data_IF_851972575951
#
_entry.id   IF_851972575951
#
_cell.length_a   1.000
_cell.length_b   1.000
_cell.length_c   1.000
_cell.angle_alpha   90.00
_cell.angle_beta   90.00
_cell.angle_gamma   90.00
#
_symmetry.space_group_name_H-M   'P 1'
#
loop_
_entity.id
_entity.type
_entity.pdbx_description
1 polymer ?
#
# COMPACT_ATOMS: atom_id res chain seq x y z
N UNK A 1 -9.99 7.04 15.28
CA UNK A 1 -11.17 8.18 16.59
C UNK A 1 -12.35 8.18 15.91
N UNK A 2 -13.63 8.06 16.66
CA UNK A 2 -14.90 8.52 15.90
C UNK A 2 -14.94 9.73 16.27
N UNK A 3 -15.88 10.13 15.38
CA UNK A 3 -16.82 11.60 15.59
C UNK A 3 -17.58 11.91 17.35
N UNK A 4 -18.17 13.02 17.09
CA UNK A 4 -18.65 13.27 18.38
C UNK A 4 -20.26 12.52 18.46
N UNK A 5 -20.38 12.16 17.02
CA UNK A 5 -22.03 10.68 16.82
C UNK A 5 -21.32 9.47 16.95
N UNK A 6 -20.04 8.94 17.26
CA UNK A 6 -19.26 7.73 16.85
C UNK A 6 -19.63 7.35 15.57
N UNK A 7 -19.41 7.84 14.37
CA UNK A 7 -19.19 7.80 13.15
C UNK A 7 -17.85 7.31 13.05
N UNK A 8 -17.32 7.05 11.81
CA UNK A 8 -15.82 6.53 11.58
C UNK A 8 -15.53 8.10 10.89
N UNK A 9 -14.26 8.55 11.91
CA UNK A 9 -13.78 9.81 10.87
C UNK A 9 -12.95 9.68 9.88
N UNK A 10 -13.40 10.32 8.47
CA UNK A 10 -12.42 10.25 7.29
C UNK A 10 -12.17 11.45 6.99
N UNK A 11 -11.78 12.79 7.41
CA UNK A 11 -11.06 13.61 7.37
C UNK A 11 -10.53 13.69 8.79
N UNK A 12 -9.21 14.73 9.19
CA UNK A 12 -8.78 15.09 9.82
C UNK A 12 -9.60 16.05 10.94
N UNK A 13 -9.91 16.98 9.91
CA UNK A 13 -10.62 18.35 10.84
C UNK A 13 -12.10 17.36 11.56
N UNK A 14 -12.81 15.93 11.46
CA UNK A 14 -13.52 15.24 12.32
C UNK A 14 -12.74 14.25 13.23
N UNK A 15 -11.69 15.04 13.72
CA UNK A 15 -10.88 14.62 14.35
C UNK A 15 -11.09 15.42 15.52
N UNK A 16 -10.68 14.12 17.20
CA UNK A 16 -10.42 15.31 18.42
C UNK A 16 -9.29 14.98 18.98
N UNK A 17 -8.32 15.58 19.41
CA UNK A 17 -8.18 17.30 19.21
C UNK A 17 -8.40 18.02 17.27
N UNK A 18 -8.62 18.64 17.16
CA UNK A 18 -9.04 19.00 15.46
C UNK A 18 -7.42 19.80 15.40
N UNK A 19 -6.55 19.14 14.74
CA UNK A 19 -5.39 19.43 14.72
C UNK A 19 -4.87 20.34 13.47
N UNK A 20 -5.60 20.55 12.71
CA UNK A 20 -5.78 21.67 11.68
C UNK A 20 -5.71 22.72 11.91
N UNK A 21 -6.78 22.77 13.16
CA UNK A 21 -7.14 24.38 13.96
C UNK A 21 -5.79 24.56 14.75
N UNK A 22 -5.20 23.66 15.29
CA UNK A 22 -3.83 23.76 16.39
C UNK A 22 -2.49 23.80 15.47
N UNK A 23 -2.67 23.68 14.65
CA UNK A 23 -1.06 23.37 13.61
C UNK A 23 -0.68 24.40 13.67
N UNK A 24 -0.78 25.62 13.41
CA UNK A 24 -0.19 26.74 13.90
C UNK A 24 0.53 26.94 15.23
N UNK A 25 -0.31 26.58 16.01
CA UNK A 25 0.01 26.97 17.48
C UNK A 25 1.26 25.73 17.69
N UNK A 26 0.84 24.34 17.62
CA UNK A 26 2.21 23.56 17.63
C UNK A 26 3.14 23.85 17.17
N UNK A 27 2.75 24.43 15.69
CA UNK A 27 4.25 24.06 14.62
C UNK A 27 5.19 25.06 15.78
N UNK A 28 4.45 26.54 16.25
CA UNK A 28 5.19 27.89 16.84
C UNK A 28 5.58 27.30 18.24
N UNK A 29 4.82 26.10 18.76
CA UNK A 29 5.81 26.17 20.52
C UNK A 29 6.50 24.98 20.31
N UNK A 30 6.34 24.23 19.17
CA UNK A 30 7.49 22.57 19.01
C UNK A 30 8.28 22.81 17.51
N UNK A 31 9.38 22.72 18.05
CA UNK A 31 10.03 22.58 16.61
C UNK A 31 10.07 21.29 16.08
N UNK A 32 9.73 20.45 16.42
CA UNK A 32 9.10 19.28 15.85
C UNK A 32 8.08 18.68 15.96
N UNK A 33 6.73 18.49 15.79
CA UNK A 33 5.57 18.24 16.17
C UNK A 33 5.21 16.56 15.50
N UNK A 34 4.66 15.28 16.19
CA UNK A 34 4.05 13.68 15.60
C UNK A 34 3.22 13.96 16.02
N UNK A 35 2.49 13.74 14.72
CA UNK A 35 0.73 13.90 15.18
C UNK A 35 0.34 12.66 14.25
N UNK A 36 -0.15 11.56 15.56
CA UNK A 36 -0.36 10.04 15.09
C UNK A 36 -2.03 9.97 15.09
N UNK A 37 -2.15 9.80 13.05
CA UNK A 37 -3.53 9.55 12.76
C UNK A 37 -3.35 7.78 12.63
N UNK A 38 -5.15 8.11 12.43
CA UNK A 38 -6.10 6.31 12.46
C UNK A 38 -5.04 6.29 10.44
N UNK A 39 -4.97 5.20 10.46
CA UNK A 39 -4.68 4.51 9.18
C UNK A 39 -5.67 4.23 8.15
N UNK A 40 -6.87 4.50 8.55
CA UNK A 40 -8.04 4.50 7.84
C UNK A 40 -8.06 6.36 6.98
N UNK A 41 -7.18 7.10 7.18
CA UNK A 41 -7.62 8.33 6.80
C UNK A 41 -6.72 8.68 5.46
N UNK A 42 -6.98 8.97 4.92
CA UNK A 42 -6.08 9.40 3.63
C UNK A 42 -5.20 9.75 3.53
N UNK A 43 -3.94 9.52 2.89
CA UNK A 43 -2.64 10.73 3.01
C UNK A 43 -2.96 11.27 2.25
N UNK A 44 -3.36 11.66 1.03
CA UNK A 44 -3.52 12.78 0.12
C UNK A 44 -4.33 13.78 0.55
N UNK A 45 -5.80 13.35 1.28
CA UNK A 45 -6.65 14.22 1.92
C UNK A 45 -5.43 15.18 3.15
N UNK A 46 -5.03 14.29 4.01
CA UNK A 46 -3.72 14.77 5.17
C UNK A 46 -2.86 15.88 4.26
N UNK A 47 -2.63 15.67 3.18
CA UNK A 47 -1.58 16.38 2.49
C UNK A 47 -2.67 18.01 2.13
N UNK A 48 -3.54 17.98 1.78
CA UNK A 48 -4.55 19.00 2.08
C UNK A 48 -4.63 20.02 3.11
N UNK A 49 -4.96 18.79 3.82
CA UNK A 49 -5.70 19.74 5.20
C UNK A 49 -4.65 20.04 5.98
N UNK A 50 -3.23 19.76 5.79
CA UNK A 50 -2.22 20.15 6.44
C UNK A 50 -1.05 20.72 5.88
N UNK A 51 -0.36 22.33 6.75
CA UNK A 51 0.26 22.69 5.82
C UNK A 51 1.70 23.03 6.17
N UNK A 52 2.20 22.34 7.40
CA UNK A 52 3.51 21.97 7.80
C UNK A 52 4.08 20.82 7.93
N UNK A 53 3.45 19.83 6.83
CA UNK A 53 3.81 18.48 6.66
C UNK A 53 5.56 18.55 6.30
N UNK A 54 6.41 18.01 6.76
CA UNK A 54 7.39 17.77 6.09
C UNK A 54 8.15 15.76 6.06
N UNK A 55 7.07 15.09 7.18
CA UNK A 55 7.15 13.46 7.01
C UNK A 55 5.57 12.93 7.11
N UNK A 56 5.78 12.23 6.08
CA UNK A 56 4.64 10.77 6.45
C UNK A 56 5.14 9.83 6.93
N UNK A 57 5.16 8.99 7.65
CA UNK A 57 5.44 7.63 8.13
C UNK A 57 4.36 6.64 7.90
N UNK A 58 3.88 5.57 6.95
CA UNK A 58 2.66 4.83 7.24
C UNK A 58 3.67 3.30 7.84
N UNK A 59 3.37 3.11 9.12
CA UNK A 59 3.54 1.80 9.98
C UNK A 59 2.51 0.93 9.91
N UNK A 60 2.93 -0.42 9.39
CA UNK A 60 2.66 -1.50 9.03
C UNK A 60 3.72 -2.59 10.22
N UNK A 61 2.32 -3.76 10.75
CA UNK A 61 3.54 -4.86 11.23
C UNK A 61 2.26 -5.98 11.12
N UNK A 62 3.02 -7.05 10.72
CA UNK A 62 2.95 -8.53 9.97
C UNK A 62 1.92 -8.14 8.69
N UNK A 63 1.95 -6.96 7.89
CA UNK A 63 1.50 -6.74 7.00
C UNK A 63 0.36 -6.10 7.25
N UNK A 64 -0.31 -5.76 7.88
CA UNK A 64 -1.64 -5.02 8.40
C UNK A 64 -0.63 -3.28 8.55
N UNK A 65 -1.12 -2.37 8.12
CA UNK A 65 -1.10 -1.11 8.33
C UNK A 65 -1.63 -0.42 9.63
N UNK A 66 -0.66 -0.09 10.77
CA UNK A 66 -1.69 0.24 11.51
C UNK A 66 -2.06 1.55 12.01
N UNK A 67 -0.47 2.48 11.66
CA UNK A 67 -0.40 3.84 12.41
C UNK A 67 -0.17 4.68 10.85
N UNK A 68 -0.28 5.96 11.29
CA UNK A 68 -0.02 7.41 10.27
C UNK A 68 0.17 8.19 11.00
N UNK A 69 1.81 8.58 11.00
CA UNK A 69 2.23 9.78 11.53
C UNK A 69 2.81 10.76 10.58
N UNK A 70 2.65 11.74 10.77
CA UNK A 70 2.68 12.69 10.01
C UNK A 70 3.27 14.09 10.51
N UNK A 71 4.66 14.45 10.13
CA UNK A 71 5.77 15.09 11.09
C UNK A 71 5.72 16.34 10.61
N UNK A 72 5.49 17.51 11.60
CA UNK A 72 4.78 19.28 11.48
C UNK A 72 5.99 19.73 11.50
N UNK A 73 6.77 20.23 10.59
CA UNK A 73 7.84 21.41 11.54
C UNK A 73 7.72 22.70 10.84
N UNK A 74 8.05 23.75 11.14
CA UNK A 74 7.72 24.95 10.83
C UNK A 74 9.22 25.26 9.68
N UNK A 75 9.03 25.67 8.94
CA UNK A 75 10.11 25.52 7.65
C UNK A 75 11.28 26.44 8.26
N UNK A 76 12.25 25.65 8.43
CA UNK A 76 14.06 26.58 8.44
C UNK A 76 14.18 26.62 7.64
N UNK A 77 13.93 28.25 6.80
CA UNK A 77 14.48 28.56 5.51
C UNK A 77 16.23 28.78 5.85
N UNK A 78 16.22 27.33 4.79
CA UNK A 78 17.89 26.95 4.33
C UNK A 78 17.88 27.14 2.74
N UNK A 79 18.94 27.95 2.91
CA UNK A 79 19.18 27.79 0.85
C UNK A 79 19.38 26.90 0.31
N UNK A 80 19.87 25.74 1.66
CA UNK A 80 20.07 24.50 0.31
C UNK A 80 19.66 23.30 0.77
N UNK A 81 18.28 23.26 1.72
CA UNK A 81 17.75 22.16 1.40
C UNK A 81 16.34 22.56 0.14
N UNK A 82 16.52 21.36 -0.81
CA UNK A 82 15.72 21.71 -2.25
C UNK A 82 14.34 21.43 -1.67
N UNK A 83 13.24 22.60 -2.28
CA UNK A 83 11.87 22.23 -2.61
C UNK A 83 10.78 21.83 -1.27
N UNK A 84 10.41 22.59 -0.97
CA UNK A 84 9.07 22.02 0.19
C UNK A 84 8.73 20.62 0.15
N UNK A 85 9.48 19.79 -0.13
CA UNK A 85 8.71 18.37 -0.71
C UNK A 85 8.63 17.67 0.60
N UNK A 86 7.38 17.10 0.43
CA UNK A 86 7.21 16.26 1.52
C UNK A 86 7.10 14.51 1.52
N UNK A 87 8.33 14.32 2.00
CA UNK A 87 8.69 12.39 2.35
C UNK A 87 7.88 11.38 2.68
N UNK A 88 7.66 10.51 2.59
CA UNK A 88 6.91 9.25 2.51
C UNK A 88 7.85 8.09 2.97
N UNK A 89 7.63 7.78 4.10
CA UNK A 89 8.38 6.43 4.63
C UNK A 89 7.43 5.39 4.69
N UNK A 90 6.96 4.79 4.42
CA UNK A 90 6.90 2.92 4.20
C UNK A 90 7.53 2.09 5.20
N UNK A 91 7.08 1.85 6.66
CA UNK A 91 7.51 1.25 7.71
C UNK A 91 7.00 -0.24 7.60
N UNK A 92 7.98 -1.10 7.96
CA UNK A 92 7.23 -2.59 7.67
C UNK A 92 7.94 -3.63 9.18
N UNK A 93 7.50 -3.75 10.27
CA UNK A 93 7.76 -4.79 11.09
C UNK A 93 7.14 -5.96 10.78
N UNK A 94 7.69 -7.32 10.71
CA UNK A 94 7.67 -8.58 10.67
C UNK A 94 8.29 -9.10 11.82
N UNK A 95 7.52 -9.95 12.66
CA UNK A 95 8.10 -10.35 13.23
C UNK A 95 8.91 -9.96 14.77
N UNK A 96 8.31 -8.72 14.77
CA UNK A 96 9.28 -7.51 15.52
C UNK A 96 9.69 -6.96 15.28
N UNK A 97 10.93 -6.97 14.06
CA UNK A 97 12.13 -6.62 13.09
C UNK A 97 11.54 -5.22 12.38
N UNK A 98 12.03 -4.38 12.56
CA UNK A 98 11.55 -3.51 11.11
C UNK A 98 12.43 -4.09 10.05
N UNK A 99 12.05 -3.83 8.55
CA UNK A 99 12.72 -3.59 7.43
C UNK A 99 13.57 -2.15 7.05
N UNK A 100 13.94 -2.05 6.14
CA UNK A 100 14.98 -1.11 5.56
C UNK A 100 13.25 -0.58 5.53
N UNK A 101 13.12 1.01 5.67
CA UNK A 101 12.21 1.62 5.12
C UNK A 101 12.24 1.95 3.73
N UNK A 102 10.86 1.76 2.76
CA UNK A 102 11.01 2.27 1.20
C UNK A 102 10.75 4.36 1.73
N UNK A 103 11.28 4.74 1.16
CA UNK A 103 11.16 5.86 1.25
C UNK A 103 11.19 6.83 -0.10
N UNK A 104 9.94 7.69 -0.39
CA UNK A 104 9.96 8.48 -1.70
C UNK A 104 9.18 9.63 -1.39
N UNK A 105 9.10 10.51 -2.74
CA UNK A 105 8.26 11.95 -2.52
C UNK A 105 7.23 11.25 -3.59
N UNK A 106 5.74 12.50 -3.68
CA UNK A 106 5.22 11.83 -4.51
C UNK A 106 5.42 12.28 -5.53
N UNK A 107 6.48 13.49 -6.12
CA UNK A 107 7.30 14.01 -7.23
C UNK A 107 8.06 12.69 -8.37
N UNK A 108 8.61 12.16 -7.15
CA UNK A 108 8.99 10.90 -7.58
C UNK A 108 8.30 9.96 -8.20
N UNK A 109 7.33 9.27 -7.48
CA UNK A 109 6.43 8.25 -7.58
C UNK A 109 5.85 8.89 -9.45
N UNK A 110 5.25 10.15 -9.26
CA UNK A 110 4.62 10.94 -10.97
C UNK A 110 5.66 10.74 -12.04
N UNK A 111 7.04 11.13 -11.48
CA UNK A 111 7.55 10.73 -12.74
C UNK A 111 7.99 9.55 -13.07
N UNK A 112 8.10 8.57 -12.05
CA UNK A 112 8.21 7.18 -12.26
C UNK A 112 7.32 6.31 -13.09
N UNK A 113 7.82 5.66 -14.45
CA UNK A 113 7.51 4.93 -15.50
C UNK A 113 7.45 3.49 -14.62
N UNK A 114 6.20 3.06 -14.95
CA UNK A 114 6.53 0.71 -14.69
C UNK A 114 5.51 1.01 -16.12
N UNK A 115 6.16 -0.07 -16.62
CA UNK A 115 5.90 -1.32 -17.79
C UNK A 115 4.67 -2.04 -16.83
N UNK A 116 3.12 -1.69 -17.98
CA UNK A 116 2.46 -2.69 -17.67
C UNK A 116 3.26 -4.33 -18.67
N UNK A 117 2.55 -5.45 -18.07
CA UNK A 117 3.21 -6.92 -18.36
C UNK A 117 2.16 -7.57 -19.49
N UNK A 118 2.45 -7.75 -20.62
CA UNK A 118 1.49 -8.80 -21.37
C UNK A 118 0.81 -9.91 -21.15
N UNK A 119 1.70 -10.25 -20.22
CA UNK A 119 1.60 -11.80 -19.44
C UNK A 119 2.29 -11.68 -17.87
N UNK A 120 1.52 -13.01 -17.04
CA UNK A 120 2.45 -13.03 -16.01
C UNK A 120 3.49 -14.18 -15.71
N UNK A 121 4.85 -13.24 -15.58
CA UNK A 121 6.03 -13.96 -15.70
C UNK A 121 6.23 -14.92 -14.56
N UNK A 122 7.41 -15.73 -14.32
CA UNK A 122 7.49 -16.44 -13.52
C UNK A 122 7.34 -16.05 -12.04
N UNK A 123 7.56 -14.60 -11.64
CA UNK A 123 7.42 -14.29 -10.51
C UNK A 123 6.38 -13.31 -9.97
N UNK A 124 5.47 -13.73 -8.93
CA UNK A 124 4.49 -12.43 -9.02
C UNK A 124 4.66 -11.36 -7.61
N UNK A 125 4.41 -10.61 -7.65
CA UNK A 125 4.52 -10.04 -6.29
C UNK A 125 3.55 -8.73 -6.13
N UNK A 126 3.17 -8.95 -4.76
CA UNK A 126 2.12 -7.84 -3.95
C UNK A 126 2.98 -7.00 -2.85
N UNK A 127 2.65 -5.70 -3.38
CA UNK A 127 3.52 -5.00 -2.22
C UNK A 127 2.89 -5.01 -0.58
N UNK A 128 3.85 -4.84 0.19
CA UNK A 128 3.49 -4.50 1.44
C UNK A 128 2.19 -3.62 1.55
N UNK A 129 1.60 -3.71 3.11
CA UNK A 129 0.40 -2.99 3.19
C UNK A 129 1.09 -1.50 3.60
N UNK A 130 2.16 -0.97 4.07
CA UNK A 130 2.59 0.17 4.63
C UNK A 130 2.72 0.78 2.53
N UNK A 131 2.66 0.26 1.51
CA UNK A 131 3.23 0.14 0.34
C UNK A 131 2.19 0.94 -0.30
N UNK A 132 1.09 -0.28 -0.44
CA UNK A 132 -0.09 0.00 -1.24
C UNK A 132 -1.18 0.59 -0.22
N UNK A 133 -0.85 1.56 0.95
CA UNK A 133 -1.11 2.91 1.43
C UNK A 133 -0.71 3.98 1.05
N UNK A 134 0.38 3.76 1.20
CA UNK A 134 1.25 5.44 0.59
C UNK A 134 1.37 5.08 -1.06
N UNK A 135 1.10 4.25 -1.70
CA UNK A 135 0.66 4.05 -3.18
C UNK A 135 1.86 4.58 -4.17
N UNK A 136 2.94 4.35 -3.76
CA UNK A 136 4.02 4.45 -4.68
C UNK A 136 4.25 3.24 -6.24
N UNK A 137 3.44 3.31 -6.62
CA UNK A 137 2.92 1.72 -7.25
C UNK A 137 3.91 2.21 -8.67
N UNK A 138 4.12 3.14 -9.01
CA UNK A 138 5.06 3.19 -10.52
C UNK A 138 6.73 3.13 -10.11
N UNK A 139 6.98 3.61 -9.03
CA UNK A 139 8.12 3.75 -8.13
C UNK A 139 8.65 2.42 -7.58
N UNK A 140 7.98 1.63 -7.61
CA UNK A 140 8.02 0.38 -7.18
C UNK A 140 8.11 -0.77 -8.42
N UNK A 141 8.19 -0.69 -9.42
CA UNK A 141 8.12 -0.79 -11.05
C UNK A 141 9.42 -0.57 -11.43
N UNK A 142 9.82 0.42 -11.54
CA UNK A 142 11.00 1.32 -12.06
C UNK A 142 12.57 1.04 -11.00
N UNK A 143 11.86 0.74 -9.49
CA UNK A 143 13.00 0.63 -8.14
C UNK A 143 13.56 -0.72 -8.63
N UNK A 144 12.39 -1.76 -8.53
CA UNK A 144 12.55 -3.00 -8.71
C UNK A 144 12.95 -4.00 -9.83
N UNK A 145 12.38 -2.82 -10.84
CA UNK A 145 12.50 -3.43 -12.73
C UNK A 145 12.15 -4.15 -13.04
N UNK A 146 10.66 -4.52 -12.35
CA UNK A 146 9.34 -5.52 -12.31
C UNK A 146 8.28 -4.59 -13.08
N UNK A 147 7.29 -5.07 -13.76
CA UNK A 147 6.59 -5.09 -14.67
C UNK A 147 5.10 -5.22 -13.85
N UNK A 148 4.10 -4.34 -14.09
CA UNK A 148 3.11 -4.49 -13.00
C UNK A 148 1.74 -5.09 -14.13
N UNK A 149 1.24 -5.84 -13.81
CA UNK A 149 -0.13 -6.67 -14.55
C UNK A 149 -1.21 -5.97 -15.00
N UNK A 150 -1.39 -5.02 -14.35
CA UNK A 150 -2.45 -4.06 -14.62
C UNK A 150 -2.36 -2.25 -13.93
N UNK A 151 -2.99 -1.38 -14.38
CA UNK A 151 -2.83 -0.13 -14.22
C UNK A 151 -3.39 -0.16 -12.82
N UNK A 152 -4.39 -0.96 -12.28
CA UNK A 152 -5.44 -0.92 -11.06
C UNK A 152 -5.30 -2.23 -10.33
N UNK A 153 -4.26 -3.22 -10.71
CA UNK A 153 -4.44 -4.21 -9.76
C UNK A 153 -3.67 -4.46 -8.63
N UNK A 154 -2.24 -3.12 -9.02
CA UNK A 154 -1.41 -3.61 -7.94
C UNK A 154 -0.22 -4.31 -7.09
N UNK A 155 -0.19 -5.65 -8.54
CA UNK A 155 0.53 -6.54 -8.76
C UNK A 155 1.35 -6.33 -9.38
N UNK A 156 2.52 -7.14 -9.83
CA UNK A 156 3.51 -6.82 -10.50
C UNK A 156 4.32 -8.35 -10.50
N UNK A 157 5.10 -8.51 -11.97
CA UNK A 157 5.53 -9.95 -12.06
C UNK A 157 7.34 -9.98 -13.01
N UNK A 158 7.92 -10.76 -13.00
CA UNK A 158 8.82 -10.31 -13.65
C UNK A 158 9.16 -11.94 -14.06
N UNK A 159 10.51 -12.31 -14.84
CA UNK A 159 11.27 -13.64 -15.33
C UNK A 159 12.08 -14.15 -13.70
N UNK A 160 12.61 -13.17 -13.18
CA UNK A 160 13.80 -13.46 -11.84
C UNK A 160 13.10 -12.99 -11.08
N UNK A 161 13.79 -13.87 -9.56
CA UNK A 161 13.25 -13.53 -8.08
C UNK A 161 13.86 -12.17 -7.80
N UNK A 162 12.97 -11.01 -7.70
CA UNK A 162 13.79 -9.96 -7.05
C UNK A 162 12.96 -10.04 -5.09
N UNK A 163 14.17 -8.94 -4.87
CA UNK A 163 14.27 -8.49 -3.31
C UNK A 163 12.82 -7.30 -3.34
N UNK A 164 11.92 -7.69 -3.65
CA UNK A 164 10.59 -6.70 -3.41
C UNK A 164 10.04 -6.83 -2.19
N UNK A 165 9.80 -5.32 -2.11
CA UNK A 165 9.13 -4.67 -0.60
C UNK A 165 7.83 -5.70 -0.31
N UNK A 166 7.52 -6.86 0.14
CA UNK A 166 6.33 -7.23 0.35
C UNK A 166 6.13 -8.75 -0.28
N UNK A 167 5.03 -8.99 -0.61
CA UNK A 167 4.92 -10.52 -0.73
C UNK A 167 5.42 -11.17 -1.73
N UNK A 168 6.53 -12.19 -1.86
CA UNK A 168 6.80 -12.52 -3.13
C UNK A 168 6.29 -14.27 -3.74
N UNK A 169 5.84 -14.38 -5.05
CA UNK A 169 5.36 -15.92 -4.99
C UNK A 169 5.69 -16.36 -6.36
N UNK A 170 6.14 -17.58 -6.51
CA UNK A 170 6.88 -18.63 -7.70
C UNK A 170 5.25 -18.61 -8.09
N UNK A 171 5.30 -18.15 -9.32
CA UNK A 171 3.47 -18.31 -10.23
C UNK A 171 4.14 -20.12 -11.07
N UNK A 172 2.82 -20.52 -10.54
CA UNK A 172 2.75 -22.40 -10.71
C UNK A 172 2.26 -22.72 -11.90
N UNK A 173 1.31 -21.95 -12.10
CA UNK A 173 0.28 -21.84 -13.09
C UNK A 173 -0.57 -20.15 -13.69
N UNK A 174 -1.33 -20.15 -14.56
CA UNK A 174 -1.64 -18.91 -15.17
C UNK A 174 -2.68 -19.88 -15.88
N UNK A 175 -4.37 -19.21 -15.64
CA UNK A 175 -5.31 -19.48 -16.49
C UNK A 175 -6.72 -18.52 -16.63
N UNK A 176 -7.08 -18.87 -17.56
CA UNK A 176 -8.41 -17.71 -17.92
C UNK A 176 -9.53 -18.06 -16.75
N UNK A 177 -10.43 -17.28 -16.76
CA UNK A 177 -11.65 -17.17 -16.10
C UNK A 177 -12.59 -17.80 -16.81
N UNK A 178 -12.55 -19.17 -17.89
CA UNK A 178 -13.42 -20.21 -18.48
C UNK A 178 -13.66 -21.34 -17.52
N UNK A 179 -15.14 -21.90 -17.58
CA UNK A 179 -15.11 -22.95 -16.73
C UNK A 179 -14.35 -24.14 -16.61
N UNK A 180 -13.79 -24.65 -17.82
CA UNK A 180 -13.11 -25.81 -18.39
C UNK A 180 -11.88 -25.42 -17.94
N UNK A 181 -10.90 -23.80 -18.09
CA UNK A 181 -9.68 -23.89 -17.62
C UNK A 181 -9.60 -23.69 -16.04
N UNK A 182 -10.59 -23.12 -15.30
CA UNK A 182 -10.29 -23.29 -13.92
C UNK A 182 -11.17 -24.91 -13.49
N UNK A 183 -11.53 -25.54 -13.75
CA UNK A 183 -11.81 -26.64 -13.36
C UNK A 183 -10.43 -27.37 -13.24
N UNK A 184 -9.56 -27.40 -14.55
CA UNK A 184 -7.87 -27.57 -14.44
C UNK A 184 -7.17 -27.45 -13.34
N UNK A 185 -7.38 -25.86 -13.44
CA UNK A 185 -5.99 -25.02 -12.61
C UNK A 185 -6.51 -25.25 -10.81
N UNK A 186 -7.77 -25.51 -10.79
CA UNK A 186 -8.07 -25.90 -9.17
C UNK A 186 -8.21 -27.80 -8.73
N UNK A 187 -8.11 -28.51 -10.22
CA UNK A 187 -7.53 -30.01 -9.76
C UNK A 187 -6.88 -30.41 -8.77
N UNK A 188 -7.55 -31.06 -7.73
CA UNK A 188 -6.33 -31.21 -6.45
C UNK A 188 -6.15 -30.36 -5.17
N UNK A 189 -7.10 -29.03 -5.76
CA UNK A 189 -6.52 -27.96 -4.28
C UNK A 189 -8.24 -27.64 -3.95
N UNK A 190 -8.11 -28.31 -2.40
CA UNK A 190 -8.92 -28.30 -1.14
C UNK A 190 -8.90 -26.70 -0.79
N UNK A 191 -7.71 -26.12 -0.58
CA UNK A 191 -7.58 -25.46 0.28
C UNK A 191 -6.32 -24.37 -0.49
N UNK A 192 -7.16 -23.18 -0.33
CA UNK A 192 -6.09 -21.80 -1.21
C UNK A 192 -6.14 -20.14 0.06
N UNK A 193 -5.71 -19.79 0.04
CA UNK A 193 -5.24 -18.51 0.23
C UNK A 193 -5.79 -17.43 -1.15
N UNK A 194 -7.18 -17.23 -1.17
CA UNK A 194 -7.55 -16.19 -2.30
C UNK A 194 -7.42 -14.80 -1.88
N UNK A 195 -7.04 -14.10 -2.93
CA UNK A 195 -6.84 -12.86 -2.79
C UNK A 195 -7.39 -12.09 -4.01
N UNK A 196 -7.59 -11.33 -4.24
CA UNK A 196 -8.87 -10.45 -5.36
C UNK A 196 -7.82 -9.38 -5.51
N UNK A 197 -7.58 -8.40 -6.83
CA UNK A 197 -6.90 -7.50 -7.16
C UNK A 197 -7.81 -7.15 -8.70
N UNK A 198 -8.42 -5.75 -8.58
CA UNK A 198 -9.25 -5.47 -9.72
C UNK A 198 -9.74 -6.76 -10.47
N UNK A 199 -10.85 -7.08 -9.67
CA UNK A 199 -11.54 -8.05 -10.55
C UNK A 199 -12.90 -8.05 -10.13
N UNK A 200 -13.86 -8.30 -10.83
CA UNK A 200 -15.59 -8.04 -10.69
C UNK A 200 -16.32 -9.15 -9.55
N UNK A 201 -15.29 -10.16 -8.80
CA UNK A 201 -15.93 -10.64 -7.83
C UNK A 201 -15.13 -10.32 -6.64
N UNK A 202 -16.01 -10.77 -5.58
CA UNK A 202 -15.45 -10.75 -3.93
C UNK A 202 -14.73 -11.60 -4.02
N UNK A 203 -13.53 -11.93 -2.94
CA UNK A 203 -13.08 -12.96 -1.97
C UNK A 203 -13.82 -14.19 -1.59
N UNK A 204 -15.28 -13.79 -1.28
CA UNK A 204 -16.05 -14.78 -0.65
C UNK A 204 -17.06 -15.07 -1.62
N UNK A 205 -17.47 -14.74 -2.71
CA UNK A 205 -17.90 -15.39 -3.77
C UNK A 205 -16.96 -15.99 -4.46
N UNK A 206 -16.02 -16.06 -5.14
CA UNK A 206 -14.94 -17.21 -5.62
C UNK A 206 -14.84 -18.32 -5.01
N UNK A 207 -14.79 -18.29 -3.55
CA UNK A 207 -14.25 -19.15 -2.60
C UNK A 207 -15.63 -19.94 -2.47
N UNK A 208 -17.04 -19.63 -2.35
CA UNK A 208 -18.35 -20.43 -2.50
C UNK A 208 -18.10 -20.69 -3.59
N UNK A 209 -17.86 -20.30 -4.68
CA UNK A 209 -18.34 -20.81 -6.59
C UNK A 209 -17.21 -21.87 -6.34
N UNK A 210 -16.34 -21.75 -5.94
CA UNK A 210 -15.01 -23.02 -6.21
C UNK A 210 -15.30 -23.94 -5.09
N UNK A 211 -15.68 -23.80 -4.19
CA UNK A 211 -15.83 -24.79 -2.91
C UNK A 211 -14.17 -24.63 -1.92
N UNK A 212 -13.54 -23.65 -2.45
CA UNK A 212 -12.52 -23.72 -1.77
C UNK A 212 -12.37 -23.58 -0.08
N UNK A 213 -11.40 -23.97 0.83
CA UNK A 213 -11.69 -23.60 2.01
C UNK A 213 -10.88 -22.77 1.78
N UNK A 214 -10.45 -21.95 3.01
CA UNK A 214 -9.21 -20.80 3.45
C UNK A 214 -7.71 -21.64 3.94
N UNK A 215 -6.47 -21.17 3.89
CA UNK A 215 -5.29 -22.01 4.11
C UNK A 215 -4.36 -22.89 3.10
N UNK A 216 -3.63 -23.24 3.67
CA UNK A 216 -2.63 -24.08 2.96
C UNK A 216 -1.64 -23.56 2.28
N UNK A 217 -0.66 -23.53 1.21
CA UNK A 217 0.57 -23.28 1.01
C UNK A 217 0.22 -22.75 -0.47
N UNK A 218 -0.73 -23.05 -1.35
CA UNK A 218 -1.63 -22.28 -2.00
C UNK A 218 -1.64 -20.80 -2.35
N UNK A 219 -1.27 -19.96 -2.83
CA UNK A 219 -1.79 -19.03 -3.55
C UNK A 219 -2.60 -18.54 -4.08
N UNK A 220 -3.98 -18.32 -4.18
CA UNK A 220 -4.77 -17.50 -5.70
C UNK A 220 -4.62 -16.18 -6.16
N UNK A 221 -4.61 -15.72 -6.94
CA UNK A 221 -4.58 -14.09 -7.02
C UNK A 221 -5.84 -14.32 -8.63
N UNK A 222 -7.02 -13.73 -8.04
CA UNK A 222 -7.62 -13.50 -9.18
C UNK A 222 -7.83 -11.86 -9.68
N UNK A 223 -7.59 -11.44 -10.62
CA UNK A 223 -6.94 -9.98 -11.16
C UNK A 223 -7.23 -9.56 -12.85
N UNK A 224 -7.33 -8.65 -13.25
CA UNK A 224 -7.23 -8.21 -14.46
C UNK A 224 -5.87 -8.23 -15.42
N UNK A 225 -5.87 -8.91 -16.29
CA UNK A 225 -4.25 -7.82 -16.74
C UNK A 225 -4.46 -7.16 -17.94
#
# INVERSE_FOLDING_TARGET
RRDSQGGKTVAIADCEPDVQKLEPLLVEKGRTVVVKLSPMLDIFSSLRELKYIRQIHVVAVNNECKELLVVLQKEIKSPSEGSGEVWVSCEQAVNNFLTEPFVFTYSQEKEAQCPLAGEVENYLYEPGASLLKAGPYRLLGTRFGVKKLHANSHLYTSDTLVDFPGRRFRVLEVSGFGKKELKQLLQGVDKANLTVRNFPASVAELRKKWKLKEGGDVYLFATTL
#
